data_IF_689711597803
#
_entry.id   IF_689711597803
#
_cell.length_a   1.000
_cell.length_b   1.000
_cell.length_c   1.000
_cell.angle_alpha   90.00
_cell.angle_beta   90.00
_cell.angle_gamma   90.00
#
_symmetry.space_group_name_H-M   'P 1'
#
loop_
_entity.id
_entity.type
_entity.pdbx_description
1 polymer ?
#
# COMPACT_ATOMS: atom_id res chain seq x y z
N UNK A 1 12.36 22.57 -5.86
CA UNK A 1 12.73 20.88 -5.72
C UNK A 1 11.98 19.92 -5.78
N UNK A 2 10.58 19.97 -5.49
CA UNK A 2 9.41 19.66 -4.86
C UNK A 2 8.67 18.21 -4.97
N UNK A 3 8.77 17.95 -6.62
CA UNK A 3 8.15 17.03 -6.98
C UNK A 3 8.65 15.59 -8.00
N UNK A 4 9.89 15.61 -8.76
CA UNK A 4 10.52 15.00 -9.36
C UNK A 4 11.61 14.09 -8.63
N UNK A 5 11.90 14.03 -7.16
CA UNK A 5 12.87 13.96 -6.75
C UNK A 5 12.10 13.10 -5.50
N UNK A 6 11.15 13.17 -5.16
CA UNK A 6 9.88 12.45 -4.99
C UNK A 6 9.24 11.27 -5.85
N UNK A 7 8.83 11.66 -6.77
CA UNK A 7 8.87 10.09 -8.24
C UNK A 7 9.99 9.47 -7.63
N UNK A 8 11.12 10.45 -7.97
CA UNK A 8 12.62 8.89 -7.91
C UNK A 8 12.61 8.46 -6.89
N UNK A 9 12.30 8.93 -5.77
CA UNK A 9 12.40 7.97 -4.54
C UNK A 9 11.39 6.70 -4.48
N UNK A 10 9.69 7.39 -4.93
CA UNK A 10 8.67 6.36 -5.10
C UNK A 10 9.08 5.52 -5.78
N UNK A 11 9.55 5.45 -6.92
CA UNK A 11 10.23 4.31 -8.24
C UNK A 11 11.58 3.79 -7.74
N UNK A 12 12.25 4.19 -6.97
CA UNK A 12 13.39 3.72 -6.07
C UNK A 12 13.18 2.74 -5.37
N UNK A 13 12.45 2.83 -4.53
CA UNK A 13 11.78 2.02 -3.76
C UNK A 13 10.43 0.87 -4.05
N UNK A 14 10.08 1.34 -5.09
CA UNK A 14 8.83 0.00 -5.73
C UNK A 14 10.61 -0.99 -6.13
N UNK A 15 11.48 -0.38 -7.14
CA UNK A 15 12.38 -1.21 -7.99
C UNK A 15 12.83 -2.27 -6.59
N UNK A 16 13.95 -1.59 -5.58
CA UNK A 16 14.16 -2.28 -4.36
C UNK A 16 13.12 -3.49 -3.96
N UNK A 17 11.77 -2.90 -4.05
CA UNK A 17 10.75 -4.64 -3.32
C UNK A 17 10.55 -5.33 -4.14
N UNK A 18 10.55 -5.15 -5.54
CA UNK A 18 9.65 -5.94 -6.86
C UNK A 18 9.30 -6.89 -6.65
N UNK A 19 10.68 -7.81 -6.18
CA UNK A 19 10.67 -9.23 -5.61
C UNK A 19 9.64 -9.49 -4.32
N UNK A 20 10.14 -9.00 -3.35
CA UNK A 20 9.77 -8.92 -2.02
C UNK A 20 8.40 -8.87 -2.09
N UNK A 21 7.95 -8.18 -2.54
CA UNK A 21 6.15 -7.29 -2.60
C UNK A 21 5.48 -8.22 -3.69
N UNK A 22 6.19 -9.24 -4.65
CA UNK A 22 5.34 -9.91 -5.50
C UNK A 22 5.16 -9.22 -6.30
N UNK A 23 6.21 -8.34 -7.09
CA UNK A 23 5.40 -7.62 -7.94
C UNK A 23 6.43 -7.73 -9.55
N UNK A 24 6.58 -9.13 -9.32
CA UNK A 24 7.26 -9.81 -10.80
C UNK A 24 6.62 -10.23 -11.64
N UNK A 25 5.34 -9.76 -12.11
CA UNK A 25 5.27 -10.25 -13.62
C UNK A 25 4.61 -8.96 -14.48
N UNK A 26 4.35 -9.11 -15.36
CA UNK A 26 3.47 -7.82 -15.88
C UNK A 26 1.93 -7.54 -15.17
N UNK A 27 1.21 -8.76 -15.27
CA UNK A 27 0.21 -9.02 -14.90
C UNK A 27 -0.54 -8.69 -13.25
N UNK A 28 0.75 -8.76 -12.30
CA UNK A 28 0.69 -8.08 -10.64
C UNK A 28 0.96 -6.60 -10.84
N UNK A 29 1.89 -6.35 -11.89
CA UNK A 29 2.40 -4.85 -12.06
C UNK A 29 1.02 -4.09 -12.51
N UNK A 30 0.21 -4.63 -13.59
CA UNK A 30 -1.07 -3.82 -13.96
C UNK A 30 -2.13 -3.91 -12.72
N UNK A 31 -2.22 -5.18 -12.47
CA UNK A 31 -2.98 -4.61 -11.36
C UNK A 31 -2.46 -4.00 -10.54
N UNK A 32 -1.89 -4.18 -9.45
CA UNK A 32 -0.52 -2.69 -8.96
C UNK A 32 -1.02 -1.68 -8.87
N UNK A 33 -0.60 -1.64 -10.41
CA UNK A 33 -0.01 -0.05 -10.91
C UNK A 33 -1.62 0.65 -11.02
N UNK A 34 -2.69 -0.48 -11.99
CA UNK A 34 -4.15 0.47 -12.04
C UNK A 34 -5.00 0.66 -10.98
N UNK A 35 -4.75 0.12 -9.86
CA UNK A 35 -5.49 0.34 -8.75
C UNK A 35 -4.29 1.83 -7.78
N UNK A 36 -3.39 1.71 -7.93
CA UNK A 36 -2.88 3.01 -7.47
C UNK A 36 -2.98 3.70 -8.08
N UNK A 37 -3.10 3.98 -9.56
CA UNK A 37 -3.68 5.30 -10.76
C UNK A 37 -5.02 5.71 -10.26
N UNK A 38 -6.08 4.63 -10.05
CA UNK A 38 -7.32 5.29 -8.78
C UNK A 38 -7.47 5.77 -7.87
N UNK A 39 -7.03 5.20 -7.00
CA UNK A 39 -6.31 5.74 -4.97
C UNK A 39 -5.71 7.25 -5.39
N UNK A 40 -4.92 7.66 -6.54
CA UNK A 40 -3.78 8.85 -6.12
C UNK A 40 -4.60 9.93 -7.12
N UNK A 41 -5.67 9.26 -8.49
CA UNK A 41 -5.88 10.54 -9.07
C UNK A 41 -5.07 11.47 -9.89
N UNK A 42 -5.12 12.80 -10.10
CA UNK A 42 -4.48 13.82 -10.23
C UNK A 42 -3.37 14.34 -9.35
N UNK A 43 -3.55 13.91 -8.16
CA UNK A 43 -2.69 14.50 -6.66
C UNK A 43 -2.68 13.67 -5.76
N UNK A 44 -1.56 13.33 -5.70
CA UNK A 44 -1.09 12.53 -4.18
C UNK A 44 -0.86 13.18 -2.98
N UNK A 45 -1.93 12.60 -2.53
CA UNK A 45 -2.28 12.61 -0.84
C UNK A 45 -2.01 12.04 0.10
N UNK A 46 -1.01 12.04 0.35
CA UNK A 46 -0.21 11.31 1.75
C UNK A 46 -0.96 10.88 2.88
N UNK A 47 -1.98 11.30 3.33
CA UNK A 47 -2.60 12.17 4.61
C UNK A 47 -3.89 12.47 4.52
N UNK A 48 -4.89 11.87 4.65
CA UNK A 48 -6.10 12.03 4.72
C UNK A 48 -6.81 13.77 4.82
N UNK A 49 -7.76 14.27 4.64
CA UNK A 49 -8.62 15.15 4.68
C UNK A 49 -9.82 14.84 5.41
N UNK A 50 -10.22 15.74 6.87
CA UNK A 50 -11.15 15.61 7.26
C UNK A 50 -11.73 16.62 7.40
N UNK A 51 -11.74 17.75 6.38
CA UNK A 51 -11.78 18.89 6.51
C UNK A 51 -13.37 18.60 5.44
N UNK A 52 -14.17 18.62 5.93
CA UNK A 52 -15.95 18.21 5.24
C UNK A 52 -16.90 19.31 5.86
N UNK A 53 -17.27 19.59 5.20
CA UNK A 53 -19.19 20.45 5.58
C UNK A 53 -19.98 19.31 6.40
N UNK A 54 -20.97 19.75 6.98
CA UNK A 54 -21.45 18.99 8.05
C UNK A 54 -22.33 17.86 7.59
N UNK A 55 -23.35 18.30 6.40
CA UNK A 55 -24.01 17.57 5.36
C UNK A 55 -23.02 15.96 4.82
N UNK A 56 -21.75 16.24 4.54
CA UNK A 56 -21.27 15.77 3.70
C UNK A 56 -20.40 14.70 4.57
N UNK A 57 -19.86 14.94 5.93
CA UNK A 57 -19.76 14.31 7.41
C UNK A 57 -20.54 13.10 7.99
N UNK A 58 -21.84 13.39 7.97
CA UNK A 58 -23.26 12.73 8.35
C UNK A 58 -23.13 11.89 7.11
N UNK A 59 -22.90 12.13 5.47
CA UNK A 59 -22.99 11.26 4.35
C UNK A 59 -21.99 10.04 4.71
N UNK A 60 -20.95 10.02 5.09
CA UNK A 60 -19.53 9.34 5.06
C UNK A 60 -19.39 8.45 6.62
N UNK A 61 -19.46 9.58 7.62
CA UNK A 61 -19.57 9.12 9.19
C UNK A 61 -20.33 8.41 9.55
N UNK A 62 -20.80 7.33 10.02
CA UNK A 62 -21.93 6.36 10.74
C UNK A 62 -21.93 7.36 11.85
N UNK A 63 -20.81 7.80 12.58
CA UNK A 63 -20.93 8.13 13.99
C UNK A 63 -21.50 10.15 13.82
N UNK A 64 -21.17 10.70 12.71
CA UNK A 64 -22.45 11.72 12.50
C UNK A 64 -23.36 12.02 11.44
N UNK A 65 -23.58 10.69 11.36
CA UNK A 65 -25.12 10.18 10.80
C UNK A 65 -26.05 10.32 11.61
N UNK A 66 -25.54 9.71 13.15
CA UNK A 66 -26.17 9.37 14.28
C UNK A 66 -26.36 10.83 15.44
N UNK A 67 -25.34 11.52 14.95
CA UNK A 67 -24.74 12.65 15.99
C UNK A 67 -24.86 14.09 15.15
N UNK A 68 -25.85 14.43 14.30
CA UNK A 68 -26.00 15.41 13.55
C UNK A 68 -25.22 16.71 14.04
N UNK A 69 -26.05 17.30 15.47
CA UNK A 69 -25.63 18.39 15.83
C UNK A 69 -23.40 18.39 16.24
N UNK A 70 -23.38 17.27 16.53
CA UNK A 70 -21.70 17.58 16.23
C UNK A 70 -21.58 17.85 15.12
N UNK A 71 -21.98 17.09 14.06
CA UNK A 71 -21.31 17.31 12.88
C UNK A 71 -21.45 18.23 12.49
N UNK A 72 -22.43 19.64 12.96
CA UNK A 72 -22.36 20.72 12.70
C UNK A 72 -21.45 21.44 13.45
N UNK A 73 -21.30 21.00 14.87
CA UNK A 73 -19.83 21.60 15.71
C UNK A 73 -18.45 21.51 15.43
N UNK A 74 -18.44 20.34 14.86
CA UNK A 74 -17.34 19.95 14.21
C UNK A 74 -16.67 20.17 12.74
N UNK A 75 -17.38 20.13 12.03
CA UNK A 75 -17.86 20.16 10.13
C UNK A 75 -17.14 21.35 10.27
N UNK A 76 -16.59 22.05 8.52
CA UNK A 76 -16.23 23.28 8.21
C UNK A 76 -17.65 24.23 8.29
N UNK A 77 -17.91 25.10 8.94
CA UNK A 77 -19.08 25.91 8.27
C UNK A 77 -18.84 27.76 8.00
N UNK A 78 -19.55 28.17 7.92
CA UNK A 78 -19.37 29.83 7.34
C UNK A 78 -18.64 30.61 8.72
N UNK A 79 -18.77 30.08 10.01
CA UNK A 79 -18.12 30.80 11.31
C UNK A 79 -16.80 30.13 11.46
N UNK A 80 -16.47 28.90 11.72
CA UNK A 80 -15.35 28.45 11.98
C UNK A 80 -15.16 27.44 10.67
N UNK A 81 -13.47 27.11 10.45
CA UNK A 81 -12.88 25.85 10.34
C UNK A 81 -12.82 24.78 10.52
N UNK A 82 -13.17 23.52 9.78
CA UNK A 82 -13.28 21.99 10.47
C UNK A 82 -12.01 21.74 11.49
N UNK A 83 -12.93 21.04 12.52
CA UNK A 83 -11.55 20.95 13.45
C UNK A 83 -11.45 19.45 13.28
N UNK A 84 -10.28 18.91 12.06
CA UNK A 84 -10.33 17.73 11.84
C UNK A 84 -9.89 16.37 12.68
N UNK A 85 -9.24 17.11 13.98
CA UNK A 85 -9.15 16.12 14.81
C UNK A 85 -10.31 15.67 15.89
N UNK A 86 -11.08 16.64 16.17
CA UNK A 86 -12.07 16.03 16.83
C UNK A 86 -13.20 15.20 15.96
N UNK A 87 -12.97 15.82 14.70
CA UNK A 87 -13.85 14.73 13.28
C UNK A 87 -12.63 13.77 13.78
N UNK A 88 -11.70 13.28 13.26
CA UNK A 88 -10.77 11.91 13.15
C UNK A 88 -11.22 11.12 14.90
N UNK A 89 -10.78 11.53 15.63
CA UNK A 89 -11.59 11.25 17.10
C UNK A 89 -12.81 10.45 17.40
N UNK A 90 -13.34 11.15 16.70
CA UNK A 90 -15.22 10.81 16.42
C UNK A 90 -15.55 9.92 15.84
N UNK A 91 -14.99 9.74 14.48
CA UNK A 91 -15.32 8.68 13.25
C UNK A 91 -14.68 7.30 13.54
N UNK A 92 -13.47 7.86 14.11
CA UNK A 92 -12.60 6.59 14.12
C UNK A 92 -12.57 5.74 15.76
N UNK A 93 -13.34 6.48 16.72
CA UNK A 93 -13.07 5.84 17.96
C UNK A 93 -14.08 4.18 18.19
N UNK A 94 -12.84 3.89 18.74
CA UNK A 94 -13.43 2.22 19.16
C UNK A 94 -13.34 1.01 18.11
N UNK A 95 -13.01 1.97 17.16
CA UNK A 95 -12.45 0.91 15.75
C UNK A 95 -11.25 0.56 15.22
N UNK A 96 -10.79 -0.81 14.46
CA UNK A 96 -9.65 -1.14 14.60
C UNK A 96 -8.55 -1.26 15.13
N UNK A 97 -8.56 -1.31 16.61
CA UNK A 97 -8.04 -1.07 17.65
C UNK A 97 -7.69 0.12 18.06
N UNK A 98 -8.57 1.19 17.71
CA UNK A 98 -7.82 2.40 18.17
C UNK A 98 -9.39 2.48 19.38
N UNK A 99 -8.83 3.63 20.78
CA UNK A 99 -9.79 3.81 21.92
C UNK A 99 -10.50 4.06 21.45
N UNK A 100 -11.23 4.90 22.79
CA UNK A 100 -12.44 5.73 22.26
C UNK A 100 -11.65 6.85 22.31
N UNK A 101 -13.29 8.19 22.21
CA UNK A 101 -13.00 8.83 21.85
C UNK A 101 -11.47 10.05 22.32
N UNK A 102 -11.50 10.06 23.71
CA UNK A 102 -10.55 10.39 24.64
C UNK A 102 -8.78 9.84 24.20
N UNK A 103 -9.11 9.16 23.82
CA UNK A 103 -7.42 8.76 23.52
C UNK A 103 -6.75 9.34 22.71
N UNK A 104 -7.24 10.18 21.78
CA UNK A 104 -6.56 10.61 20.48
C UNK A 104 -6.44 9.42 19.34
N UNK A 105 -6.95 8.55 19.49
CA UNK A 105 -6.15 7.34 18.49
C UNK A 105 -6.88 7.48 17.12
N UNK A 106 -7.90 8.33 16.96
CA UNK A 106 -8.91 8.40 15.63
C UNK A 106 -7.87 9.63 15.37
N UNK A 107 -7.16 10.78 15.23
CA UNK A 107 -6.61 11.83 14.85
C UNK A 107 -5.20 11.23 14.59
N UNK A 108 -4.47 9.92 15.55
CA UNK A 108 -3.13 9.92 15.88
C UNK A 108 -2.67 8.75 14.54
N UNK A 109 -4.08 7.83 14.39
CA UNK A 109 -4.00 6.50 13.43
C UNK A 109 -5.01 7.01 12.25
N UNK A 110 -5.21 7.85 11.83
CA UNK A 110 -5.62 8.55 10.85
C UNK A 110 -5.25 7.90 9.66
N UNK A 111 -6.26 7.78 8.24
CA UNK A 111 -5.30 7.21 7.27
C UNK A 111 -3.83 8.09 6.31
N UNK A 112 -3.26 7.08 6.43
CA UNK A 112 -2.10 7.32 5.87
C UNK A 112 -1.93 6.88 4.64
N UNK A 113 -0.60 7.22 3.67
CA UNK A 113 -0.05 6.38 2.84
C UNK A 113 -0.70 6.42 1.49
N UNK A 114 -0.75 5.88 0.47
CA UNK A 114 -1.08 5.33 -0.86
C UNK A 114 -1.99 4.67 -0.78
N UNK A 115 -2.52 4.36 0.16
CA UNK A 115 -3.36 2.79 0.23
C UNK A 115 -3.81 3.00 1.89
N UNK A 116 -4.06 4.42 2.08
CA UNK A 116 -4.80 4.81 3.70
C UNK A 116 -4.62 3.53 4.69
N UNK A 117 -3.51 3.59 5.03
CA UNK A 117 -3.51 2.13 6.57
C UNK A 117 -4.54 3.76 7.69
N UNK A 118 -5.23 3.39 8.07
CA UNK A 118 -6.01 3.84 9.07
C UNK A 118 -6.56 2.68 10.33
N UNK A 119 -5.98 3.41 11.87
CA UNK A 119 -6.61 2.55 12.92
C UNK A 119 -5.25 1.71 13.69
N UNK A 120 -5.40 2.20 15.18
CA UNK A 120 -4.31 1.60 15.45
C UNK A 120 -3.73 -0.04 15.25
N UNK A 121 -4.77 -0.97 15.24
CA UNK A 121 -4.04 -2.05 14.68
C UNK A 121 -3.61 -2.43 13.56
N UNK A 122 -3.75 -1.50 12.59
CA UNK A 122 -3.30 -1.68 11.12
C UNK A 122 -1.68 -1.02 11.19
N UNK A 123 -1.45 -0.09 11.76
CA UNK A 123 -0.16 0.89 12.20
C UNK A 123 0.60 -0.03 12.88
N UNK A 124 0.57 -1.60 14.09
CA UNK A 124 0.59 -2.43 14.60
C UNK A 124 1.37 -3.62 13.81
N UNK A 125 0.41 -4.36 12.91
CA UNK A 125 0.28 -4.75 11.91
C UNK A 125 1.73 -4.49 10.51
N UNK A 126 1.14 -3.49 10.40
CA UNK A 126 2.56 -2.74 9.59
C UNK A 126 3.71 -3.01 9.91
N UNK A 127 4.08 -2.86 11.87
CA UNK A 127 5.18 -2.39 12.65
C UNK A 127 5.48 -4.06 12.62
N UNK A 128 5.25 -4.81 12.78
CA UNK A 128 5.57 -6.11 12.57
C UNK A 128 5.96 -6.90 11.38
N UNK A 129 5.16 -7.02 10.81
CA UNK A 129 5.58 -7.15 9.56
C UNK A 129 6.28 -6.64 8.21
N UNK A 130 6.74 -5.23 8.40
CA UNK A 130 7.78 -4.40 8.12
C UNK A 130 9.31 -4.82 8.54
N UNK A 131 9.49 -5.34 9.42
CA UNK A 131 10.90 -5.99 9.79
C UNK A 131 11.44 -7.34 9.23
N UNK A 132 10.18 -8.55 8.68
CA UNK A 132 10.16 -9.39 8.13
C UNK A 132 10.22 -9.12 6.36
N UNK A 133 9.29 -8.13 6.20
CA UNK A 133 9.07 -8.06 4.43
C UNK A 133 10.65 -6.97 3.94
N UNK A 134 10.81 -5.99 5.12
CA UNK A 134 11.75 -4.78 4.28
C UNK A 134 13.08 -4.87 5.09
N UNK A 135 13.18 -5.49 6.12
CA UNK A 135 14.38 -5.98 6.72
C UNK A 135 14.86 -4.85 7.64
N UNK A 136 13.89 -3.78 8.21
CA UNK A 136 14.85 -2.83 8.87
C UNK A 136 13.40 -2.71 9.78
N UNK A 137 13.49 -2.36 11.48
CA UNK A 137 12.66 -2.71 12.31
C UNK A 137 11.91 -0.90 12.50
N UNK A 138 11.10 -1.08 12.74
CA UNK A 138 10.18 0.50 12.88
C UNK A 138 9.26 0.39 13.34
N UNK A 139 9.03 1.32 14.23
CA UNK A 139 7.95 1.24 14.96
C UNK A 139 6.62 2.43 14.64
N UNK A 140 6.10 2.40 13.69
CA UNK A 140 5.19 3.06 13.29
C UNK A 140 3.83 3.32 14.23
N UNK A 141 3.74 2.49 15.24
CA UNK A 141 2.06 2.89 16.27
C UNK A 141 3.30 3.83 17.20
N UNK A 142 4.03 3.56 17.38
CA UNK A 142 5.04 4.79 17.89
C UNK A 142 5.03 6.36 17.16
N UNK A 143 5.52 6.21 15.74
CA UNK A 143 5.97 6.75 15.17
C UNK A 143 5.13 6.89 13.92
N UNK A 144 3.68 7.36 14.07
CA UNK A 144 2.15 6.92 12.68
C UNK A 144 3.23 8.21 11.57
N UNK A 145 3.32 9.57 12.06
CA UNK A 145 3.80 10.21 10.88
C UNK A 145 5.17 9.84 9.83
N UNK A 146 6.03 8.43 9.93
CA UNK A 146 6.65 8.20 9.45
C UNK A 146 5.80 7.93 7.87
N UNK A 147 4.76 7.27 8.27
CA UNK A 147 3.83 6.55 6.94
C UNK A 147 3.66 8.15 5.81
N UNK A 148 3.88 9.52 6.40
CA UNK A 148 3.60 10.31 5.16
C UNK A 148 4.78 10.70 4.28
N UNK A 149 6.12 9.57 4.58
CA UNK A 149 7.56 10.09 4.17
C UNK A 149 7.22 9.25 2.33
N UNK A 150 7.60 9.40 1.57
CA UNK A 150 7.79 9.17 0.52
C UNK A 150 8.13 6.88 0.35
N UNK A 151 8.82 7.09 0.97
CA UNK A 151 9.44 5.15 1.22
C UNK A 151 8.61 4.64 2.11
N UNK A 152 7.84 5.05 3.39
CA UNK A 152 7.04 4.12 3.85
C UNK A 152 5.65 3.98 3.42
N UNK A 153 5.24 5.29 3.03
CA UNK A 153 4.24 5.47 2.32
C UNK A 153 4.04 4.20 1.18
N UNK A 154 5.18 4.35 0.34
CA UNK A 154 5.47 2.69 -1.02
C UNK A 154 5.47 1.70 -0.10
N UNK A 155 5.93 1.86 1.23
CA UNK A 155 6.06 0.05 1.77
C UNK A 155 5.18 -0.44 2.37
N UNK A 156 4.25 0.59 2.68
CA UNK A 156 3.26 0.21 3.41
C UNK A 156 2.08 -0.25 2.10
N UNK A 157 2.04 0.26 1.18
CA UNK A 157 1.37 -0.39 0.23
C UNK A 157 1.59 -1.65 -0.71
N UNK A 158 2.83 -1.58 -0.73
CA UNK A 158 3.55 -2.81 -0.84
C UNK A 158 2.92 -4.13 0.22
N UNK A 159 3.11 -3.61 1.44
CA UNK A 159 3.15 -4.80 2.46
C UNK A 159 1.30 -5.03 2.38
N UNK A 160 0.71 -3.54 2.46
CA UNK A 160 -1.09 -4.45 2.03
C UNK A 160 -1.22 -5.03 0.92
N UNK A 161 -0.82 -5.00 -0.33
CA UNK A 161 -0.70 -5.72 -1.57
C UNK A 161 -0.39 -7.15 -1.16
N UNK A 162 0.71 -7.64 -0.35
CA UNK A 162 1.34 -9.19 0.31
C UNK A 162 0.20 -9.45 0.79
N UNK A 163 0.11 -9.00 2.07
CA UNK A 163 -0.33 -8.90 3.15
C UNK A 163 -2.51 -9.58 3.19
N UNK A 164 -2.78 -8.73 1.86
CA UNK A 164 -3.82 -9.52 1.37
C UNK A 164 -3.66 -10.47 0.28
N UNK A 165 -2.59 -11.34 -0.05
CA UNK A 165 -2.35 -12.09 -1.34
C UNK A 165 -2.99 -11.28 -2.30
N UNK A 166 -2.63 -10.51 -2.59
CA UNK A 166 -3.28 -9.48 -3.84
C UNK A 166 -2.44 -9.65 -4.82
N UNK A 167 -1.38 -10.69 -5.18
CA UNK A 167 -0.24 -11.23 -6.14
C UNK A 167 -0.68 -12.35 -6.49
N UNK A 168 -1.54 -13.47 -6.20
CA UNK A 168 -2.10 -14.93 -6.05
C UNK A 168 -3.62 -14.39 -6.91
N UNK A 169 -4.08 -13.06 -6.68
CA UNK A 169 -5.61 -12.98 -7.43
C UNK A 169 -5.36 -12.90 -8.61
N UNK A 170 -4.18 -11.82 -8.92
CA UNK A 170 -3.18 -11.37 -9.80
C UNK A 170 -2.64 -12.13 -10.81
N UNK A 171 -2.55 -12.99 -10.60
CA UNK A 171 -1.96 -14.51 -11.23
C UNK A 171 -3.53 -14.91 -11.93
N UNK A 172 -4.56 -14.65 -12.10
CA UNK A 172 -5.75 -15.18 -12.66
C UNK A 172 -5.97 -14.37 -13.96
N UNK A 173 -4.76 -13.45 -14.46
CA UNK A 173 -4.91 -12.72 -15.12
C UNK A 173 -5.37 -11.76 -15.73
N UNK A 174 -5.37 -10.41 -16.33
CA UNK A 174 -5.67 -9.59 -16.95
C UNK A 174 -7.39 -9.51 -17.57
N UNK A 175 -8.30 -10.17 -16.71
CA UNK A 175 -9.71 -9.74 -16.86
C UNK A 175 -10.77 -9.29 -15.41
N UNK A 176 -12.03 -8.83 -15.46
CA UNK A 176 -12.73 -8.39 -14.67
C UNK A 176 -12.88 -9.22 -13.41
N UNK A 177 -12.85 -10.75 -13.50
CA UNK A 177 -13.25 -11.36 -11.89
C UNK A 177 -11.51 -10.83 -10.97
N UNK A 178 -10.49 -11.26 -11.61
CA UNK A 178 -9.54 -11.04 -11.15
C UNK A 178 -8.90 -9.31 -10.52
N UNK A 179 -9.93 -8.11 -11.09
CA UNK A 179 -9.71 -6.91 -11.27
C UNK A 179 -10.68 -6.98 -10.25
N UNK A 180 -12.21 -7.37 -10.26
CA UNK A 180 -12.80 -7.14 -9.55
C UNK A 180 -12.46 -7.60 -7.80
N UNK A 181 -11.96 -8.86 -7.62
CA UNK A 181 -11.98 -9.61 -6.63
C UNK A 181 -10.55 -8.78 -6.09
N UNK A 182 -9.56 -7.90 -6.51
CA UNK A 182 -8.55 -7.35 -5.67
C UNK A 182 -9.33 -5.75 -5.38
N UNK A 183 -10.23 -5.24 -6.52
CA UNK A 183 -10.70 -3.80 -6.22
C UNK A 183 -11.69 -4.10 -4.73
N UNK A 184 -12.33 -5.30 -4.56
CA UNK A 184 -12.98 -5.33 -3.59
C UNK A 184 -12.77 -5.45 -2.23
N UNK A 185 -10.92 -6.07 -1.99
CA UNK A 185 -9.73 -5.93 -0.77
C UNK A 185 -9.91 -4.54 -0.69
N UNK A 186 -9.44 -3.73 -2.17
CA UNK A 186 -8.62 -2.31 -2.00
C UNK A 186 -9.97 -1.50 -1.04
N UNK A 187 -11.17 -1.45 -1.62
CA UNK A 187 -12.15 -0.70 -1.71
C UNK A 187 -13.70 -1.13 -1.51
N UNK A 188 -13.68 -1.98 -1.21
CA UNK A 188 -15.17 -2.52 -0.99
C UNK A 188 -16.36 -1.34 -1.43
N UNK A 189 -16.82 -1.88 -2.55
CA UNK A 189 -18.40 -1.41 -2.61
C UNK A 189 -18.19 0.19 -3.30
N UNK A 190 -16.91 0.98 -3.46
CA UNK A 190 -16.32 1.37 -4.55
C UNK A 190 -17.33 1.92 -5.46
N UNK A 191 -18.00 2.89 -6.18
CA UNK A 191 -18.32 3.00 -7.41
C UNK A 191 -17.15 2.73 -9.07
N UNK A 192 -15.90 2.83 -8.65
CA UNK A 192 -14.58 2.79 -9.41
C UNK A 192 -14.45 1.39 -9.86
N UNK A 193 -15.01 0.55 -9.80
CA UNK A 193 -14.89 -0.87 -10.39
C UNK A 193 -14.53 -0.60 -11.50
N UNK A 194 -15.05 0.12 -12.49
CA UNK A 194 -15.03 0.41 -14.29
C UNK A 194 -13.42 0.96 -14.30
N UNK A 195 -13.33 2.14 -13.75
CA UNK A 195 -11.59 2.68 -14.25
C UNK A 195 -11.24 2.04 -14.03
N UNK A 196 -11.00 1.25 -12.82
CA UNK A 196 -9.76 0.57 -12.33
C UNK A 196 -9.48 -0.92 -13.44
N UNK A 197 -10.73 -1.65 -13.68
CA UNK A 197 -10.56 -2.26 -15.43
C UNK A 197 -9.64 -1.95 -16.26
N UNK A 198 -10.32 -0.66 -16.38
CA UNK A 198 -10.05 0.44 -17.28
C UNK A 198 -8.26 0.88 -17.11
N UNK A 199 -8.14 1.36 -16.46
CA UNK A 199 -6.24 1.31 -16.02
C UNK A 199 -5.29 0.61 -16.14
N UNK A 200 -6.12 -0.93 -15.55
CA UNK A 200 -5.36 -2.53 -15.71
C UNK A 200 -5.27 -2.28 -17.18
N UNK A 201 -5.67 -2.46 -17.86
CA UNK A 201 -6.53 -2.51 -19.20
C UNK A 201 -5.33 -2.23 -20.02
N UNK A 202 -5.33 -0.55 -19.94
CA UNK A 202 -4.40 0.23 -20.66
C UNK A 202 -3.00 -0.48 -20.15
N UNK A 203 -2.59 -0.33 -19.23
CA UNK A 203 -1.29 -0.53 -18.92
C UNK A 203 -0.47 -1.97 -19.13
N UNK A 204 -1.77 -2.99 -19.44
CA UNK A 204 -1.52 -4.36 -19.98
C UNK A 204 -1.25 -4.10 -21.73
N UNK A 205 -2.44 -3.10 -22.23
CA UNK A 205 -2.27 -3.15 -23.97
C UNK A 205 -0.98 -2.23 -24.04
N UNK A 206 -1.00 -1.23 -23.23
CA UNK A 206 0.77 -0.52 -24.17
C UNK A 206 1.84 -1.00 -23.56
N UNK A 207 1.72 -2.59 -23.35
CA UNK A 207 2.86 -3.35 -22.73
C UNK A 207 3.77 -2.56 -22.08
N UNK A 208 3.59 -1.65 -21.04
CA UNK A 208 4.44 -0.85 -20.20
C UNK A 208 5.44 -1.81 -19.35
N UNK A 209 5.03 -2.95 -19.16
CA UNK A 209 5.68 -3.90 -17.86
C UNK A 209 6.32 -5.09 -18.86
N UNK A 210 6.13 -5.36 -20.30
CA UNK A 210 6.77 -6.50 -20.73
C UNK A 210 8.07 -6.99 -20.90
N UNK A 211 8.93 -5.85 -20.31
CA UNK A 211 10.18 -6.11 -20.09
C UNK A 211 10.57 -6.80 -18.69
N UNK A 212 9.42 -6.95 -17.90
CA UNK A 212 9.92 -7.39 -16.47
C UNK A 212 9.83 -8.88 -16.37
N UNK A 213 11.00 -9.16 -15.78
CA UNK A 213 11.27 -10.56 -15.80
C UNK A 213 10.26 -11.13 -15.17
N UNK A 214 9.51 -12.29 -15.33
CA UNK A 214 8.42 -13.07 -14.95
C UNK A 214 9.33 -14.31 -14.24
N UNK A 215 9.62 -14.03 -12.73
CA UNK A 215 9.93 -15.19 -11.69
C UNK A 215 8.73 -15.89 -11.72
N UNK A 216 9.62 -17.56 -11.96
CA UNK A 216 8.28 -18.65 -11.69
C UNK A 216 7.61 -18.77 -10.12
N UNK A 217 6.90 -18.44 -10.06
CA UNK A 217 6.17 -18.79 -8.33
C UNK A 217 6.77 -20.14 -8.05
N UNK A 218 7.25 -19.78 -6.91
CA UNK A 218 8.13 -20.75 -6.00
C UNK A 218 7.25 -22.39 -5.96
N UNK A 219 5.78 -21.84 -6.24
CA UNK A 219 5.26 -23.24 -5.76
C UNK A 219 4.46 -24.08 -6.99
N UNK A 220 5.56 -24.80 -7.37
CA UNK A 220 5.49 -26.22 -8.11
C UNK A 220 7.11 -26.71 -8.46
N UNK A 221 8.01 -26.25 -7.43
CA UNK A 221 8.94 -27.69 -7.77
C UNK A 221 8.76 -29.25 -7.88
N UNK A 222 7.59 -29.40 -8.62
CA UNK A 222 7.89 -30.99 -8.72
C UNK A 222 8.87 -31.29 -9.21
N UNK A 223 9.83 -32.53 -8.63
CA UNK A 223 10.92 -32.62 -8.97
C UNK A 223 11.00 -33.58 -10.82
N UNK A 224 11.19 -32.74 -11.64
CA UNK A 224 11.78 -33.42 -13.38
C UNK A 224 13.08 -32.65 -13.47
N UNK A 225 13.91 -33.49 -12.99
CA UNK A 225 15.58 -33.14 -14.01
C UNK A 225 14.96 -33.14 -14.87
N UNK A 226 14.84 -31.57 -16.25
CA UNK A 226 15.95 -31.72 -17.33
C UNK A 226 15.49 -30.43 -17.43
N UNK A 227 15.60 -29.34 -17.63
CA UNK A 227 15.74 -27.89 -18.93
C UNK A 227 16.90 -27.06 -19.15
N UNK A 228 17.25 -26.08 -20.02
CA UNK A 228 17.77 -25.92 -20.63
C UNK A 228 18.44 -24.79 -19.91
N UNK A 229 19.54 -24.13 -19.50
CA UNK A 229 20.28 -22.83 -18.97
C UNK A 229 19.38 -21.74 -20.05
N UNK A 230 18.96 -20.88 -19.38
CA UNK A 230 18.61 -19.33 -20.32
C UNK A 230 20.50 -18.59 -19.87
N UNK A 231 20.51 -18.30 -21.17
CA UNK A 231 21.73 -17.85 -20.95
C UNK A 231 21.76 -16.35 -21.76
N UNK A 232 21.21 -15.18 -21.13
CA UNK A 232 20.84 -13.84 -20.84
C UNK A 232 22.03 -13.09 -19.86
N UNK A 233 21.98 -12.07 -20.29
CA UNK A 233 23.39 -11.59 -19.74
C UNK A 233 22.81 -10.69 -18.32
N UNK A 234 21.90 -10.45 -17.95
CA UNK A 234 21.19 -9.53 -17.02
C UNK A 234 21.17 -9.84 -15.40
N UNK A 235 21.78 -11.35 -15.36
CA UNK A 235 21.83 -11.89 -13.88
C UNK A 235 23.24 -11.95 -13.52
N UNK A 236 24.02 -10.48 -13.38
CA UNK A 236 25.69 -10.20 -13.46
C UNK A 236 25.52 -8.94 -12.70
N UNK A 237 25.02 -8.71 -11.23
CA UNK A 237 25.39 -8.14 -10.30
C UNK A 237 24.62 -8.41 -9.11
N UNK A 238 25.49 -9.09 -8.52
CA UNK A 238 25.08 -9.75 -6.66
C UNK A 238 26.41 -9.65 -6.86
N UNK A 239 26.71 -8.31 -6.03
CA UNK A 239 28.51 -8.36 -5.19
C UNK A 239 28.46 -8.33 -4.07
N UNK A 240 28.22 -9.35 -3.11
CA UNK A 240 27.94 -9.47 -1.84
C UNK A 240 29.15 -10.44 -1.24
N UNK A 241 30.15 -9.60 -0.35
CA UNK A 241 31.03 -10.36 0.15
C UNK A 241 31.30 -11.66 1.15
N UNK A 242 32.18 -12.40 0.15
CA UNK A 242 32.90 -13.84 0.57
C UNK A 242 33.54 -13.31 1.89
N UNK A 243 33.35 -14.05 2.91
CA UNK A 243 33.95 -14.59 3.72
C UNK A 243 34.68 -15.89 3.65
N UNK A 244 36.30 -15.70 4.03
CA UNK A 244 36.81 -16.87 3.89
C UNK A 244 37.38 -17.38 5.23
N UNK A 245 36.67 -18.62 5.18
CA UNK A 245 37.05 -19.65 6.02
C UNK A 245 38.04 -20.10 6.16
N UNK A 246 39.18 -19.69 6.78
CA UNK A 246 40.16 -21.04 6.38
C UNK A 246 40.70 -21.69 7.59
N UNK A 247 40.88 -23.05 7.23
CA UNK A 247 41.00 -23.67 8.70
C UNK A 247 42.21 -24.19 8.70
N UNK A 248 42.85 -25.12 9.42
CA UNK A 248 43.78 -24.93 10.44
C UNK A 248 45.13 -26.05 9.89
N UNK A 249 46.90 -25.16 10.44
CA UNK A 249 48.00 -25.91 9.68
C UNK A 249 48.65 -25.85 8.70
N UNK A 250 49.80 -25.80 9.24
CA UNK A 250 51.38 -26.05 8.80
C UNK A 250 52.29 -24.82 9.34
N UNK A 251 52.56 -25.93 10.46
CA UNK A 251 54.38 -24.78 11.31
C UNK A 251 54.09 -23.76 12.27
#
# INVERSE_FOLDING_TARGET
MGSSSRLTQVAREIDLQIVTAQLNSPERLAHFFGQVLQEVGQRVRLVESLDYRADRLGSIFSYFRRNPDEALLYARTADHPADQEAIANRAYADCNGNGNVESGDGWRFRGRALKQVTGRANYRAFTEDHAQMFGEQIDFEAEPDLLETPRYAVRSALWFWHANDLYSLADAGINRAAADSITAIINRGTDSYEQRRENIRRLSEAEVFANVCRFPSLARASKTRNEKRCLDPCCSLAIGPRQSIRGPNDL
#
